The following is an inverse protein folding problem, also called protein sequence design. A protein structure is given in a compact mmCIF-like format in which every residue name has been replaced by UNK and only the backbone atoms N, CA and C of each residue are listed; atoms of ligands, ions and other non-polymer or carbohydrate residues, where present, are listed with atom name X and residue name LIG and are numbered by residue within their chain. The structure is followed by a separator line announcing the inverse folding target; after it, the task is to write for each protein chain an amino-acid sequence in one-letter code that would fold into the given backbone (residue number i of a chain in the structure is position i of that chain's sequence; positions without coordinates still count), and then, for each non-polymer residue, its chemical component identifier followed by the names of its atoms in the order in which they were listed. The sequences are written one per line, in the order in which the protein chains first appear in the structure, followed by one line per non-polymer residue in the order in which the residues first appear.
data_IF_179864656540
#
_entry.id   IF_179864656540
#
_cell.length_a   1.000
_cell.length_b   1.000
_cell.length_c   1.000
_cell.angle_alpha   90.00
_cell.angle_beta   90.00
_cell.angle_gamma   90.00
#
_symmetry.space_group_name_H-M   'P 1'
#
loop_
_entity.id
_entity.type
_entity.pdbx_description
1 polymer ?
#
# COMPACT_ATOMS: atom_id res chain seq x y z
N UNK A 1 -18.03 14.71 -6.67
CA UNK A 1 -16.87 14.30 -6.86
C UNK A 1 -16.34 13.50 -6.12
N UNK A 2 -16.98 13.12 -4.43
CA UNK A 2 -16.89 12.62 -3.45
C UNK A 2 -17.18 10.81 -3.29
N UNK A 3 -18.09 10.86 -4.74
CA UNK A 3 -18.57 9.02 -5.07
C UNK A 3 -17.76 8.36 -5.58
N UNK A 4 -16.41 8.88 -5.77
CA UNK A 4 -15.10 7.83 -6.64
C UNK A 4 -14.33 7.20 -5.49
N UNK A 5 -14.15 7.82 -3.80
CA UNK A 5 -13.30 7.17 -2.70
C UNK A 5 -13.66 6.02 -2.40
N UNK A 6 -13.00 5.06 -3.26
CA UNK A 6 -13.22 3.69 -2.75
C UNK A 6 -12.68 3.24 -1.74
N UNK A 7 -13.18 3.08 -0.86
CA UNK A 7 -12.23 2.84 1.13
C UNK A 7 -11.43 1.71 0.55
N UNK A 8 -10.28 1.45 0.29
CA UNK A 8 -9.48 0.31 -0.05
C UNK A 8 -9.56 -0.31 -1.75
N UNK A 9 -8.56 -0.78 -2.31
CA UNK A 9 -9.00 -1.00 -3.34
C UNK A 9 -9.01 -2.85 -3.54
N UNK A 10 -9.77 -2.97 -2.46
CA UNK A 10 -9.49 -4.64 -2.01
C UNK A 10 -10.84 -5.40 -3.77
N UNK A 11 -9.97 -5.98 -4.07
CA UNK A 11 -11.08 -6.73 -5.45
C UNK A 11 -11.46 -8.04 -5.04
N UNK A 12 -12.66 -8.29 -4.83
CA UNK A 12 -13.06 -9.94 -4.03
C UNK A 12 -13.50 -10.97 -5.09
N UNK A 13 -11.74 -11.58 -4.71
CA UNK A 13 -12.01 -12.80 -6.10
C UNK A 13 -12.01 -13.62 -5.03
N UNK A 14 -12.42 -15.30 -5.27
CA UNK A 14 -12.23 -16.16 -4.63
C UNK A 14 -10.90 -17.03 -5.01
N UNK A 15 -9.20 -16.64 -4.65
CA UNK A 15 -8.11 -17.22 -4.70
C UNK A 15 -7.62 -17.60 -3.04
N UNK A 16 -6.32 -18.80 -3.95
CA UNK A 16 -6.03 -19.36 -2.69
C UNK A 16 -4.91 -18.26 -1.90
N UNK A 17 -4.49 -16.98 -2.80
CA UNK A 17 -3.96 -15.58 -1.97
C UNK A 17 -4.88 -14.69 -1.09
N UNK A 18 -5.68 -15.13 -1.80
CA UNK A 18 -6.87 -13.92 -0.92
C UNK A 18 -7.91 -15.21 0.18
N UNK A 19 -7.18 -16.09 0.75
CA UNK A 19 -7.27 -16.53 2.07
C UNK A 19 -6.78 -16.69 3.39
N UNK A 20 -5.06 -16.25 2.37
CA UNK A 20 -4.01 -16.59 3.23
C UNK A 20 -4.51 -15.51 4.47
N UNK A 21 -3.56 -15.51 5.86
CA UNK A 21 -3.59 -14.58 6.81
C UNK A 21 -3.49 -13.18 6.52
N UNK A 22 -3.89 -12.54 6.64
CA UNK A 22 -3.49 -10.78 6.29
C UNK A 22 -1.45 -11.01 7.15
N UNK A 23 -1.43 -11.38 8.20
CA UNK A 23 0.36 -11.49 8.38
C UNK A 23 1.30 -11.58 7.28
N UNK A 24 0.86 -12.80 6.88
CA UNK A 24 1.91 -13.94 6.25
C UNK A 24 1.91 -13.06 4.80
N UNK A 25 0.60 -12.07 4.56
CA UNK A 25 0.86 -11.62 3.20
C UNK A 25 1.36 -10.20 3.71
N UNK A 26 1.46 -9.39 4.47
CA UNK A 26 2.56 -7.83 5.20
C UNK A 26 3.42 -8.77 4.83
N UNK A 27 4.34 -9.70 5.76
CA UNK A 27 5.58 -10.46 5.57
C UNK A 27 6.31 -10.38 4.54
N UNK A 28 5.63 -11.22 4.27
CA UNK A 28 5.66 -11.82 2.20
C UNK A 28 5.93 -10.82 1.47
N UNK A 29 5.20 -9.68 1.23
CA UNK A 29 5.08 -8.62 0.65
C UNK A 29 6.74 -7.68 1.13
N UNK A 30 6.86 -7.50 2.06
CA UNK A 30 8.06 -7.10 2.71
C UNK A 30 9.13 -7.36 2.73
N UNK A 31 9.58 -8.99 2.44
CA UNK A 31 10.27 -9.85 1.93
C UNK A 31 10.31 -9.56 0.47
N UNK A 32 10.03 -9.79 -0.61
CA UNK A 32 9.45 -9.66 -1.51
C UNK A 32 9.87 -8.07 -2.08
N UNK A 33 9.79 -6.76 -1.33
CA UNK A 33 10.21 -5.07 -1.47
C UNK A 33 11.49 -5.22 -0.97
N UNK A 34 12.35 -6.25 0.18
CA UNK A 34 13.60 -6.04 0.41
C UNK A 34 14.22 -6.52 -0.43
N UNK A 35 13.81 -7.41 -0.72
CA UNK A 35 14.45 -8.35 -1.91
C UNK A 35 14.74 -7.80 -3.60
N UNK A 36 14.21 -6.85 -3.91
CA UNK A 36 14.35 -5.84 -4.82
C UNK A 36 15.44 -4.92 -4.49
N UNK A 37 15.45 -4.65 -3.63
CA UNK A 37 17.21 -3.79 -2.94
C UNK A 37 18.43 -4.61 -3.21
N UNK A 38 17.93 -5.81 -2.84
CA UNK A 38 19.46 -6.77 -2.60
C UNK A 38 20.16 -6.81 -3.58
N UNK A 39 18.59 -7.02 -4.81
CA UNK A 39 19.18 -7.55 -5.86
C UNK A 39 19.87 -6.70 -6.77
N UNK A 40 21.29 -7.23 -7.57
CA UNK A 40 21.57 -6.39 -8.68
C UNK A 40 21.80 -7.20 -9.87
N UNK A 41 21.77 -8.14 -10.23
CA UNK A 41 21.10 -9.19 -11.43
C UNK A 41 20.11 -9.13 -12.49
N UNK A 42 20.23 -9.21 -13.22
CA UNK A 42 19.75 -9.07 -14.69
C UNK A 42 18.19 -10.41 -14.50
N UNK A 43 19.67 -11.24 -14.05
CA UNK A 43 18.33 -12.60 -13.81
C UNK A 43 18.10 -12.49 -12.82
N UNK A 44 18.45 -11.85 -11.36
CA UNK A 44 17.45 -11.72 -10.23
C UNK A 44 16.35 -11.14 -10.20
N UNK A 45 16.30 -10.13 -11.52
CA UNK A 45 15.18 -9.32 -11.69
C UNK A 45 13.88 -9.66 -12.62
N UNK A 46 14.64 -11.14 -13.59
CA UNK A 46 14.02 -11.85 -14.50
C UNK A 46 12.96 -12.73 -13.41
N UNK A 47 13.74 -13.17 -12.28
CA UNK A 47 13.01 -13.94 -11.45
C UNK A 47 12.19 -13.38 -10.34
N UNK A 48 12.07 -11.92 -10.02
CA UNK A 48 11.31 -11.07 -9.55
C UNK A 48 10.33 -11.13 -10.48
N UNK A 49 10.43 -10.60 -11.43
CA UNK A 49 9.11 -10.58 -12.41
C UNK A 49 8.35 -11.84 -12.66
N UNK A 50 8.84 -12.67 -13.04
CA UNK A 50 8.18 -14.28 -12.83
C UNK A 50 7.51 -14.59 -11.65
N UNK A 51 8.21 -14.28 -10.09
CA UNK A 51 7.73 -15.10 -8.99
C UNK A 51 5.87 -13.88 -8.86
N UNK A 52 6.49 -12.41 -9.06
CA UNK A 52 5.27 -11.70 -9.17
C UNK A 52 4.16 -12.08 -10.18
N UNK A 53 4.61 -12.13 -11.46
CA UNK A 53 3.64 -12.50 -12.65
C UNK A 53 2.47 -14.26 -12.15
N UNK A 54 3.44 -14.85 -11.52
CA UNK A 54 2.35 -16.09 -10.58
C UNK A 54 1.83 -15.40 -9.68
N UNK A 55 2.17 -14.82 -8.94
CA UNK A 55 1.54 -14.48 -7.53
C UNK A 55 0.18 -13.67 -8.29
N UNK A 56 0.49 -12.75 -9.14
CA UNK A 56 -0.93 -12.00 -9.75
C UNK A 56 -1.49 -13.40 -10.65
N UNK A 57 -1.27 -14.20 -11.35
CA UNK A 57 -2.19 -15.16 -11.78
C UNK A 57 -2.81 -16.19 -10.80
N UNK A 58 -2.11 -16.26 -9.71
CA UNK A 58 -2.74 -17.40 -9.06
C UNK A 58 -3.25 -16.27 -7.95
N UNK A 59 -3.79 -15.09 -7.77
CA UNK A 59 -4.50 -14.04 -7.45
C UNK A 59 -5.64 -13.65 -8.05
N UNK A 60 -5.79 -14.10 -9.32
CA UNK A 60 -7.09 -14.00 -9.96
C UNK A 60 -7.37 -12.33 -10.24
N UNK A 61 -6.48 -11.53 -9.99
CA UNK A 61 -6.55 -10.22 -9.78
C UNK A 61 -6.31 -9.61 -11.80
N UNK A 62 -7.52 -9.24 -11.95
CA UNK A 62 -7.16 -8.61 -13.38
C UNK A 62 -5.97 -8.04 -13.55
N UNK A 63 -4.90 -8.17 -14.49
CA UNK A 63 -3.69 -7.06 -14.53
C UNK A 63 -3.99 -5.67 -15.09
N UNK A 64 -5.20 -5.79 -15.02
CA UNK A 64 -5.75 -4.30 -15.34
C UNK A 64 -5.73 -3.15 -14.49
N UNK A 65 -6.26 -4.07 -12.91
CA UNK A 65 -6.37 -2.71 -11.81
C UNK A 65 -5.01 -2.95 -11.40
N UNK A 66 -4.15 -3.33 -11.69
CA UNK A 66 -2.16 -3.09 -11.05
C UNK A 66 -1.73 -2.11 -12.42
N UNK A 67 -2.04 -1.94 -13.59
CA UNK A 67 -2.06 -1.15 -14.41
C UNK A 67 -2.46 -0.10 -13.57
N UNK A 68 -3.63 -0.01 -13.45
CA UNK A 68 -4.04 1.25 -12.92
C UNK A 68 -3.54 1.86 -11.94
N UNK A 69 -2.99 0.99 -10.86
CA UNK A 69 -2.14 1.43 -10.05
C UNK A 69 -0.67 2.21 -10.24
N UNK A 70 -0.35 1.83 -11.23
CA UNK A 70 1.15 2.20 -12.50
C UNK A 70 0.44 3.46 -12.22
N UNK A 71 -0.41 3.85 -13.20
CA UNK A 71 -0.61 5.50 -13.86
C UNK A 71 -0.12 6.49 -13.22
N UNK A 72 -0.61 6.41 -11.55
CA UNK A 72 -0.28 8.08 -10.97
C UNK A 72 1.52 8.03 -11.02
N UNK A 73 2.11 6.98 -10.89
CA UNK A 73 3.19 6.58 -11.30
C UNK A 73 3.88 6.72 -12.06
N UNK A 74 3.65 6.73 -13.45
CA UNK A 74 3.99 6.88 -14.79
C UNK A 74 4.54 8.61 -14.33
N UNK A 75 4.47 9.32 -14.38
CA UNK A 75 5.34 10.62 -14.28
C UNK A 75 6.50 10.98 -13.27
N UNK A 76 6.53 10.07 -12.21
CA UNK A 76 7.32 9.78 -11.23
C UNK A 76 8.83 9.01 -11.91
N UNK A 77 8.23 7.63 -12.64
CA UNK A 77 8.72 6.98 -13.23
C UNK A 77 9.73 7.56 -14.58
N UNK A 78 8.73 8.44 -15.27
CA UNK A 78 9.51 8.66 -16.49
C UNK A 78 10.70 9.95 -15.74
N UNK A 79 10.20 10.76 -14.40
CA UNK A 79 11.19 11.60 -14.61
C UNK A 79 12.67 11.06 -13.50
N UNK A 80 12.69 9.54 -13.06
CA UNK A 80 13.59 9.13 -12.30
C UNK A 80 13.99 8.72 -13.74
N UNK A 81 13.91 7.80 -14.88
CA UNK A 81 14.40 7.49 -15.74
C UNK A 81 15.15 8.93 -16.47
N UNK A 82 14.79 9.65 -16.71
CA UNK A 82 15.49 10.81 -18.01
C UNK A 82 16.27 11.30 -16.47
N UNK A 83 16.39 11.35 -15.26
CA UNK A 83 17.44 11.68 -14.11
C UNK A 83 18.44 10.70 -14.41
N UNK A 84 18.00 9.60 -14.42
CA UNK A 84 19.27 8.69 -14.36
C UNK A 84 19.82 8.45 -15.73
N UNK A 85 19.22 8.71 -16.32
CA UNK A 85 20.09 9.05 -18.23
C UNK A 85 20.51 9.74 -18.66
N UNK A 86 20.43 11.34 -17.79
CA UNK A 86 21.06 12.09 -18.24
C UNK A 86 21.75 12.86 -17.35
N UNK A 87 22.08 12.08 -15.96
CA UNK A 87 23.26 12.70 -14.98
C UNK A 87 24.04 11.57 -14.19
N UNK A 88 23.80 9.96 -14.62
CA UNK A 88 24.52 9.03 -14.52
C UNK A 88 25.75 9.16 -15.57
N UNK A 89 26.81 9.28 -15.13
CA UNK A 89 28.17 9.65 -16.04
C UNK A 89 28.89 8.27 -15.52
N UNK A 90 29.38 7.51 -17.09
CA UNK A 90 30.09 6.61 -16.58
C UNK A 90 30.07 5.59 -17.81
N UNK A 91 31.05 4.33 -18.13
CA UNK A 91 31.15 3.53 -19.25
C UNK A 91 31.52 4.38 -20.62
N UNK A 92 31.41 3.91 -21.11
CA UNK A 92 31.23 4.07 -22.80
C UNK A 92 29.90 4.98 -23.06
N UNK A 93 30.28 6.22 -24.10
CA UNK A 93 29.31 6.92 -24.44
C UNK A 93 28.09 6.63 -25.75
N UNK A 94 27.44 6.26 -25.82
CA UNK A 94 26.72 5.87 -26.77
C UNK A 94 25.79 6.87 -27.99
N UNK A 95 26.05 8.32 -27.10
CA UNK A 95 25.25 8.96 -27.63
C UNK A 95 25.67 10.62 -27.31
N UNK A 96 26.69 11.01 -28.04
CA UNK A 96 26.64 12.73 -27.15
C UNK A 96 26.44 13.85 -28.51
N UNK A 97 25.06 14.72 -28.19
CA UNK A 97 24.66 15.73 -28.54
C UNK A 97 24.50 16.52 -27.73
N UNK A 98 26.07 17.77 -27.92
CA UNK A 98 25.96 18.95 -26.95
C UNK A 98 26.19 18.58 -25.72
N UNK A 99 25.00 19.23 -24.91
CA UNK A 99 25.24 19.22 -23.23
C UNK A 99 24.65 17.82 -22.75
N UNK A 100 23.79 16.99 -23.90
CA UNK A 100 23.01 15.55 -23.87
C UNK A 100 24.14 14.71 -24.25
N UNK A 101 24.80 13.73 -23.07
CA UNK A 101 25.48 12.79 -22.88
C UNK A 101 25.02 11.25 -22.54
N UNK A 102 24.41 10.64 -23.26
CA UNK A 102 24.04 9.08 -22.93
C UNK A 102 25.37 7.74 -22.55
N UNK A 103 25.39 7.60 -21.82
CA UNK A 103 26.48 6.60 -21.51
C UNK A 103 25.55 5.24 -21.16
N UNK A 104 25.91 4.05 -21.49
CA UNK A 104 25.96 2.61 -21.09
C UNK A 104 25.58 2.44 -19.88
N UNK A 105 26.00 2.96 -18.99
CA UNK A 105 26.10 2.70 -17.51
C UNK A 105 24.44 3.89 -17.06
N UNK A 106 24.33 4.69 -17.62
CA UNK A 106 23.12 5.62 -17.55
C UNK A 106 22.30 4.59 -17.93
N UNK A 107 21.86 4.36 -19.23
CA UNK A 107 21.06 3.51 -20.02
C UNK A 107 20.74 2.25 -19.25
N UNK A 108 21.73 1.89 -19.08
CA UNK A 108 21.45 0.56 -17.87
C UNK A 108 21.02 0.85 -16.35
N UNK A 109 21.16 1.44 -15.44
CA UNK A 109 20.99 1.64 -14.39
C UNK A 109 19.29 2.65 -14.32
N UNK A 110 18.61 3.47 -15.22
CA UNK A 110 17.70 3.91 -16.02
C UNK A 110 16.73 2.95 -16.52
N UNK A 111 16.81 1.93 -16.69
CA UNK A 111 16.37 0.56 -17.09
C UNK A 111 15.81 -0.42 -16.32
N UNK A 112 17.37 -0.53 -14.83
CA UNK A 112 17.16 -1.32 -14.07
C UNK A 112 16.21 -0.89 -12.95
N UNK A 113 16.45 0.99 -12.46
CA UNK A 113 15.43 1.88 -12.19
C UNK A 113 14.12 1.43 -12.46
N UNK A 114 13.45 1.68 -13.50
CA UNK A 114 12.25 1.18 -14.05
C UNK A 114 11.37 -0.03 -13.82
N UNK A 115 12.57 -1.06 -13.71
CA UNK A 115 11.67 -2.34 -13.63
C UNK A 115 11.70 -2.71 -12.12
N UNK A 116 12.86 -1.93 -11.72
CA UNK A 116 12.68 -1.63 -10.04
C UNK A 116 11.33 -0.99 -9.23
N UNK A 117 10.93 0.37 -9.72
CA UNK A 117 9.82 0.78 -9.51
C UNK A 117 8.59 0.23 -10.29
N UNK A 118 8.14 -0.60 -10.89
CA UNK A 118 7.16 -1.14 -11.73
C UNK A 118 6.88 -2.50 -10.55
N UNK A 119 8.08 -3.06 -10.48
CA UNK A 119 7.50 -4.37 -9.38
C UNK A 119 7.16 -3.92 -7.99
N UNK A 120 8.55 -3.09 -7.81
CA UNK A 120 7.63 -2.10 -6.27
C UNK A 120 6.01 -1.77 -6.31
N UNK A 121 6.29 -1.01 -7.25
CA UNK A 121 4.69 -0.77 -6.90
C UNK A 121 3.49 -1.93 -7.51
N UNK A 122 3.88 -2.50 -8.19
CA UNK A 122 2.93 -3.88 -8.29
C UNK A 122 2.74 -5.17 -7.29
N UNK A 123 3.96 -5.46 -6.50
CA UNK A 123 3.65 -6.04 -5.52
C UNK A 123 3.39 -5.37 -4.18
N UNK A 124 3.17 -4.01 -4.15
CA UNK A 124 2.08 -3.53 -3.16
C UNK A 124 1.00 -3.13 -3.24
N UNK A 125 0.71 -2.84 -4.94
CA UNK A 125 -0.74 -3.20 -5.47
C UNK A 125 -1.55 -4.59 -5.22
N UNK A 126 -0.46 -5.77 -5.48
CA UNK A 126 -1.07 -7.14 -5.17
C UNK A 126 -1.78 -6.84 -4.37
N UNK A 127 -1.10 -6.66 -2.16
CA UNK A 127 -1.29 -6.78 -1.37
C UNK A 127 -2.68 -5.80 -1.03
N UNK A 128 -2.36 -5.14 -1.70
CA UNK A 128 -3.90 -4.00 -1.45
C UNK A 128 -4.62 -4.53 -2.12
N UNK A 129 -4.77 -5.01 -2.93
CA UNK A 129 -5.94 -5.92 -3.78
C UNK A 129 -6.51 -6.97 -3.66
N UNK A 130 -5.48 -7.78 -2.69
CA UNK A 130 -5.93 -8.95 -2.03
C UNK A 130 -6.30 -9.19 -0.35
N UNK A 131 -5.65 -7.86 0.65
CA UNK A 131 -6.32 -7.68 1.71
C UNK A 131 -6.99 -6.52 1.87
N UNK A 132 -8.09 -6.96 2.57
CA UNK A 132 -9.64 -6.34 3.13
C UNK A 132 -8.28 -4.43 4.34
N UNK A 133 -9.12 -3.89 4.29
CA UNK A 133 -8.93 -2.60 5.25
C UNK A 133 -8.70 -3.26 6.87
N UNK A 134 -9.84 -3.80 6.93
CA UNK A 134 -9.90 -4.44 8.70
C UNK A 134 -8.79 -5.31 8.89
N UNK A 135 -8.49 -6.37 8.14
CA UNK A 135 -7.32 -7.34 7.86
C UNK A 135 -6.26 -7.40 8.12
N UNK A 136 -5.51 -5.85 7.38
CA UNK A 136 -4.71 -5.29 7.41
C UNK A 136 -4.34 -4.56 8.58
N UNK A 137 -5.17 -4.03 9.52
CA UNK A 137 -5.29 -3.89 10.71
C UNK A 137 -5.41 -4.72 12.02
N UNK A 138 -5.73 -5.74 11.44
CA UNK A 138 -5.71 -6.54 12.68
C UNK A 138 -4.20 -7.65 11.97
N UNK A 139 -4.16 -7.85 10.98
CA UNK A 139 -2.51 -8.68 10.66
C UNK A 139 -1.50 -7.60 11.39
N UNK A 140 -1.22 -6.40 11.35
CA UNK A 140 -0.16 -5.39 11.78
C UNK A 140 -0.43 -5.16 13.29
N UNK A 141 -1.58 -5.66 13.71
CA UNK A 141 -1.85 -5.48 15.38
C UNK A 141 -0.74 -6.72 16.07
N UNK A 142 -1.50 -7.44 15.31
CA UNK A 142 -0.63 -8.62 15.85
C UNK A 142 1.25 -9.17 15.16
N UNK A 143 1.39 -8.57 14.66
CA UNK A 143 3.11 -8.45 13.84
C UNK A 143 3.72 -7.60 14.87
N UNK A 144 2.96 -6.35 15.10
CA UNK A 144 3.53 -5.33 16.10
C UNK A 144 3.12 -5.41 17.26
N UNK A 145 3.00 -6.30 17.88
CA UNK A 145 2.42 -6.70 19.54
C UNK A 145 3.97 -7.14 20.36
N UNK A 146 4.92 -7.25 19.88
CA UNK A 146 5.81 -6.89 20.73
C UNK A 146 6.64 -5.47 21.00
N UNK A 147 5.88 -5.08 20.26
CA UNK A 147 6.67 -4.03 20.81
C UNK A 147 5.81 -3.23 21.87
N UNK A 148 4.75 -3.88 22.21
CA UNK A 148 4.04 -3.65 23.88
C UNK A 148 5.64 -3.69 24.90
N UNK A 149 6.40 -4.48 24.51
CA UNK A 149 7.36 -4.70 25.64
C UNK A 149 8.50 -2.82 25.83
N UNK A 150 8.11 -2.33 24.41
CA UNK A 150 8.71 -1.12 24.96
C UNK A 150 7.58 0.37 25.00
N UNK A 151 6.70 -0.31 25.30
CA UNK A 151 5.23 0.30 26.20
C UNK A 151 4.60 1.57 25.03
N UNK A 152 4.86 0.80 23.81
CA UNK A 152 3.61 1.37 22.77
C UNK A 152 2.03 0.48 22.92
N UNK A 153 1.17 1.21 22.72
CA UNK A 153 0.42 0.82 23.36
C UNK A 153 -0.74 0.30 21.18
N UNK A 154 -0.53 -1.16 21.01
CA UNK A 154 -0.36 -1.12 19.86
C UNK A 154 -2.23 -1.82 19.62
N UNK A 155 -2.39 -2.31 20.87
CA UNK A 155 -4.06 -2.41 20.51
C UNK A 155 -4.83 -1.59 21.06
N UNK A 156 -4.50 -0.68 21.58
CA UNK A 156 -5.70 0.81 21.22
C UNK A 156 -5.32 1.53 19.78
N UNK A 157 -4.16 1.58 19.42
CA UNK A 157 -3.78 2.13 18.17
C UNK A 157 -4.70 1.08 16.82
N UNK A 158 -4.25 0.43 17.06
CA UNK A 158 -5.51 -0.82 16.23
C UNK A 158 -6.79 -0.77 16.18
N UNK A 159 -6.94 -0.76 17.74
CA UNK A 159 -8.67 -0.64 17.94
C UNK A 159 -9.13 0.75 17.02
N UNK A 160 -8.05 2.04 17.56
CA UNK A 160 -8.37 3.68 17.02
C UNK A 160 -8.71 3.20 15.41
N UNK A 161 -7.98 2.51 14.76
CA UNK A 161 -7.78 2.39 12.95
C UNK A 161 -8.81 1.52 13.01
N UNK A 162 -9.40 0.45 13.65
CA UNK A 162 -10.54 -0.39 13.36
C UNK A 162 -11.70 0.18 12.94
N UNK A 163 -11.90 1.11 14.41
CA UNK A 163 -12.92 2.51 14.72
C UNK A 163 -13.46 3.39 13.43
N UNK A 164 -12.05 3.88 13.13
CA UNK A 164 -11.83 5.38 12.19
C UNK A 164 -12.39 4.30 10.82
N UNK A 165 -11.90 3.30 10.36
CA UNK A 165 -12.13 2.67 9.04
C UNK A 165 -13.46 2.21 8.75
N UNK A 166 -14.12 2.16 10.36
CA UNK A 166 -15.96 1.79 10.15
C UNK A 166 -16.74 3.11 10.22
N UNK A 167 -16.33 4.23 10.76
CA UNK A 167 -16.51 5.84 10.46
C UNK A 167 -16.40 6.55 9.30
N UNK A 168 -15.31 6.12 8.65
CA UNK A 168 -15.07 7.03 7.07
C UNK A 168 -16.36 6.84 6.26
N UNK A 169 -16.47 5.54 5.81
CA UNK A 169 -18.03 5.39 5.42
C UNK A 169 -19.45 6.63 5.53
N UNK A 170 -19.28 6.33 6.83
CA UNK A 170 -20.54 6.70 7.57
C UNK A 170 -20.50 8.47 7.30
N UNK A 171 -19.32 9.12 7.76
CA UNK A 171 -18.80 10.15 7.59
C UNK A 171 -18.93 10.71 6.18
N UNK A 172 -18.70 9.87 5.35
CA UNK A 172 -18.88 10.35 3.51
C UNK A 172 -20.60 10.64 3.43
N UNK A 173 -21.00 9.46 3.48
CA UNK A 173 -22.58 9.64 3.68
C UNK A 173 -23.06 10.77 4.22
N UNK A 174 -23.12 11.46 5.40
CA UNK A 174 -23.19 12.39 6.05
C UNK A 174 -22.68 13.91 5.83
N UNK A 175 -21.42 13.52 5.02
CA UNK A 175 -20.84 14.74 4.01
C UNK A 175 -21.75 15.37 3.02
N UNK A 176 -21.94 14.07 2.13
CA UNK A 176 -23.02 13.82 1.20
C UNK A 176 -24.65 14.76 1.77
N UNK A 177 -24.77 14.37 2.57
CA UNK A 177 -26.23 15.05 3.05
C UNK A 177 -25.91 16.44 3.90
N UNK A 178 -25.23 16.58 4.48
CA UNK A 178 -24.72 18.23 4.71
C UNK A 178 -24.12 18.87 3.38
N UNK A 179 -23.71 18.47 2.74
CA UNK A 179 -23.68 19.28 1.25
C UNK A 179 -24.77 19.55 0.08
N UNK A 180 -25.73 18.72 0.57
CA UNK A 180 -27.11 18.82 -0.38
C UNK A 180 -28.17 19.40 0.17
N UNK A 181 -27.95 20.13 1.74
CA UNK A 181 -28.39 20.27 2.56
C UNK A 181 -28.14 21.97 2.91
N UNK A 182 -26.86 22.41 2.19
CA UNK A 182 -26.60 23.43 1.94
C UNK A 182 -26.20 24.04 0.38
N UNK A 183 -26.14 23.22 -0.27
CA UNK A 183 -26.34 23.39 -1.85
C UNK A 183 -28.08 24.02 -2.09
N UNK A 184 -28.98 22.84 -1.30
CA UNK A 184 -30.29 23.62 -1.08
C UNK A 184 -30.85 25.22 -0.62
N UNK A 185 -29.41 25.49 0.09
CA UNK A 185 -29.14 27.07 1.15
C UNK A 185 -29.16 28.00 0.37
N UNK A 186 -28.52 27.55 -1.06
CA UNK A 186 -28.01 28.55 -2.26
C UNK A 186 -26.46 28.39 -2.09
N UNK A 187 -25.77 27.64 -0.98
CA UNK A 187 -24.24 27.30 -0.91
C UNK A 187 -23.35 27.28 -2.55
N UNK A 188 -22.05 27.78 -2.57
CA UNK A 188 -21.73 27.39 -3.47
C UNK A 188 -20.64 27.18 -3.70
N UNK A 189 -20.02 25.84 -3.66
CA UNK A 189 -19.11 25.48 -3.77
C UNK A 189 -17.81 25.63 -4.23
N UNK A 190 -18.30 25.78 -6.09
CA UNK A 190 -17.75 25.30 -7.18
C UNK A 190 -16.59 26.60 -7.48
N UNK A 191 -17.51 27.77 -7.66
CA UNK A 191 -17.34 29.27 -7.86
C UNK A 191 -16.11 30.16 -6.98
N UNK A 192 -15.54 31.07 -6.92
CA UNK A 192 -14.72 31.99 -6.49
C UNK A 192 -12.79 31.75 -6.33
N UNK A 193 -12.43 32.42 -5.78
CA UNK A 193 -11.03 32.18 -5.77
C UNK A 193 -11.04 30.64 -4.63
N UNK A 194 -9.49 30.58 -4.41
CA UNK A 194 -9.45 29.51 -3.40
C UNK A 194 -9.56 29.92 -2.01
N UNK A 195 -9.64 30.77 -1.92
CA UNK A 195 -10.07 31.41 -0.34
C UNK A 195 -11.38 31.12 0.17
N UNK A 196 -11.83 31.65 -1.28
CA UNK A 196 -13.69 31.63 -0.86
C UNK A 196 -14.27 30.32 -1.10
N UNK A 197 -13.73 29.86 -2.01
CA UNK A 197 -14.20 27.65 -2.00
C UNK A 197 -13.63 27.39 -0.15
N UNK A 198 -12.33 27.56 0.50
CA UNK A 198 -12.09 27.09 1.64
C UNK A 198 -12.97 27.78 2.45
N UNK A 199 -13.52 28.93 2.46
CA UNK A 199 -14.90 29.70 3.69
C UNK A 199 -16.15 28.89 3.58
N UNK A 200 -16.32 28.47 1.83
CA UNK A 200 -17.51 27.82 1.53
C UNK A 200 -17.56 26.76 2.03
N UNK A 201 -16.40 26.06 2.73
CA UNK A 201 -16.76 24.93 3.13
C UNK A 201 -16.74 24.94 4.80
N UNK A 202 -16.95 25.59 5.53
CA UNK A 202 -16.85 25.81 6.78
C UNK A 202 -18.57 25.40 7.19
N UNK A 203 -19.35 25.75 6.35
CA UNK A 203 -20.72 25.14 6.81
C UNK A 203 -21.02 23.29 6.88
N UNK A 204 -20.25 23.19 5.96
CA UNK A 204 -19.92 21.69 6.09
C UNK A 204 -18.91 21.05 7.25
N UNK A 205 -18.07 21.30 7.20
CA UNK A 205 -17.04 21.17 8.41
C UNK A 205 -17.53 21.28 9.54
N UNK A 206 -18.38 22.03 10.31
CA UNK A 206 -18.76 22.34 11.52
C UNK A 206 -19.62 21.26 11.89
N UNK A 207 -20.99 21.48 11.44
CA UNK A 207 -21.91 20.23 11.66
C UNK A 207 -20.87 18.82 11.35
N UNK A 208 -20.37 18.62 10.69
CA UNK A 208 -19.35 16.97 10.40
C UNK A 208 -18.66 16.70 11.51
N UNK A 209 -17.99 18.06 12.25
CA UNK A 209 -17.49 18.10 13.05
C UNK A 209 -18.30 17.36 14.54
N UNK A 210 -19.30 18.06 14.70
CA UNK A 210 -20.16 17.85 16.03
C UNK A 210 -21.06 16.48 16.03
N UNK A 211 -21.44 16.19 14.91
CA UNK A 211 -22.07 14.98 14.39
C UNK A 211 -20.65 13.49 14.63
N UNK A 212 -19.24 13.73 14.30
CA UNK A 212 -18.27 13.02 14.86
C UNK A 212 -17.93 12.56 16.27
N UNK A 213 -17.91 14.21 16.87
CA UNK A 213 -18.09 14.13 18.69
C UNK A 213 -19.25 13.70 18.97
N UNK A 214 -20.44 14.03 18.36
CA UNK A 214 -21.23 13.35 19.37
C UNK A 214 -21.43 11.68 19.19
N UNK A 215 -20.94 11.05 18.29
CA UNK A 215 -21.02 9.31 17.98
C UNK A 215 -19.75 8.92 18.29
N UNK A 216 -18.68 9.87 18.93
CA UNK A 216 -17.33 9.41 19.36
C UNK A 216 -18.04 9.40 20.93
N UNK A 217 -18.62 10.21 21.37
CA UNK A 217 -19.00 10.37 22.89
C UNK A 217 -20.41 8.96 23.01
N UNK A 218 -21.02 8.69 22.33
CA UNK A 218 -21.92 7.44 21.83
C UNK A 218 -21.22 6.34 21.95
N UNK A 219 -19.85 6.09 21.36
CA UNK A 219 -19.28 4.84 21.07
C UNK A 219 -18.77 4.95 22.80
N UNK A 220 -18.14 6.04 23.36
CA UNK A 220 -17.14 5.80 24.60
C UNK A 220 -18.53 5.31 25.37
N UNK A 221 -19.39 5.84 25.54
CA UNK A 221 -21.02 5.36 26.82
C UNK A 221 -21.35 3.71 26.54
N UNK A 222 -20.99 3.84 25.57
CA UNK A 222 -21.56 2.11 24.91
C UNK A 222 -20.36 0.90 25.09
N UNK A 223 -18.72 1.24 25.09
CA UNK A 223 -17.81 0.75 25.30
C UNK A 223 -18.18 0.48 27.10
N UNK A 224 -18.18 1.04 27.68
CA UNK A 224 -18.44 1.96 29.10
C UNK A 224 -18.89 0.71 29.97
N UNK A 225 -20.29 0.70 29.18
CA UNK A 225 -21.75 0.24 29.38
C UNK A 225 -21.59 -1.25 29.09
N UNK A 226 -20.75 -1.90 28.05
CA UNK A 226 -19.84 -2.89 28.34
C UNK A 226 -18.20 -3.74 28.91
N UNK A 227 -18.49 -2.91 29.86
CA UNK A 227 -16.96 -3.06 30.76
C UNK A 227 -15.80 -3.02 29.99
N UNK A 228 -16.01 -2.20 29.33
CA UNK A 228 -14.12 -1.74 28.43
C UNK A 228 -13.18 -1.18 29.47
N UNK A 229 -12.42 -2.05 29.84
CA UNK A 229 -11.01 -1.60 30.67
C UNK A 229 -9.51 -1.51 29.86
N UNK A 230 -9.72 -1.83 28.55
CA UNK A 230 -8.45 -1.40 27.77
C UNK A 230 -8.52 -2.75 27.22
N UNK A 231 -7.15 -3.27 26.88
CA UNK A 231 -6.61 -4.47 25.91
C UNK A 231 -6.06 -5.41 26.68
N UNK A 232 -6.07 -5.49 27.79
CA UNK A 232 -5.48 -6.73 28.74
C UNK A 232 -6.36 -7.84 29.10
N UNK A 233 -6.48 -8.28 29.43
CA UNK A 233 -7.25 -10.23 28.87
C UNK A 233 -8.43 -10.23 28.36
N UNK A 234 -8.37 -9.76 27.24
CA UNK A 234 -8.96 -9.59 26.33
C UNK A 234 -9.00 -10.46 25.43
N UNK A 235 -9.98 -11.48 24.55
CA UNK A 235 -10.07 -12.29 23.50
C UNK A 235 -10.92 -11.67 22.31
N UNK A 236 -10.27 -11.93 21.23
CA UNK A 236 -10.79 -12.12 19.50
C UNK A 236 -11.97 -12.66 19.24
N UNK A 237 -13.02 -12.05 18.85
CA UNK A 237 -14.21 -13.22 19.02
C UNK A 237 -13.53 -14.07 17.52
N UNK A 238 -13.10 -13.82 16.28
CA UNK A 238 -12.37 -14.32 14.80
C UNK A 238 -10.93 -14.16 15.39
N UNK A 239 -10.33 -15.20 16.27
CA UNK A 239 -8.40 -15.10 16.26
C UNK A 239 -7.87 -15.07 14.53
N UNK A 240 -6.77 -14.27 14.65
CA UNK A 240 -6.27 -15.03 13.71
C UNK A 240 -5.92 -16.67 13.35
N UNK A 241 -5.75 -17.21 13.10
CA UNK A 241 -4.71 -18.34 13.30
C UNK A 241 -4.56 -19.20 11.67
N UNK A 242 -2.86 -19.24 11.40
CA UNK A 242 -2.31 -19.76 10.78
C UNK A 242 -2.44 -21.43 9.84
N UNK A 243 -2.79 -21.26 8.92
CA UNK A 243 -3.58 -22.49 8.27
C UNK A 243 -2.22 -23.20 7.66
N UNK A 244 -2.27 -24.15 6.64
CA UNK A 244 -1.25 -25.30 5.88
C UNK A 244 -0.88 -23.98 5.03
N UNK A 245 -1.41 -23.70 4.32
CA UNK A 245 -1.77 -22.57 3.25
C UNK A 245 -0.54 -21.45 3.65
N UNK A 246 -0.55 -20.87 5.04
CA UNK A 246 0.21 -19.93 5.31
C UNK A 246 1.52 -19.98 5.54
N UNK A 247 1.88 -21.34 6.01
CA UNK A 247 3.07 -21.70 5.97
C UNK A 247 4.28 -22.30 4.92
N UNK A 248 3.15 -22.78 3.55
CA UNK A 248 3.51 -23.00 2.30
C UNK A 248 4.19 -21.62 1.22
N UNK A 249 3.06 -20.53 1.91
CA UNK A 249 3.49 -19.20 1.39
C UNK A 249 4.74 -18.58 1.65
N UNK A 250 4.95 -18.94 3.48
CA UNK A 250 6.24 -18.46 3.74
C UNK A 250 7.58 -19.26 3.17
N UNK A 251 7.19 -20.60 2.85
CA UNK A 251 8.28 -21.66 2.31
C UNK A 251 8.64 -21.22 1.21
N UNK A 252 7.59 -20.57 -0.05
CA UNK A 252 7.60 -20.05 -1.32
C UNK A 252 8.68 -18.81 -1.03
N UNK A 253 8.09 -18.10 -0.47
CA UNK A 253 8.52 -16.88 -0.15
C UNK A 253 10.42 -17.09 0.32
N UNK A 254 10.09 -17.65 1.11
CA UNK A 254 11.82 -17.72 1.95
C UNK A 254 12.72 -18.28 0.92
N UNK A 255 12.41 -19.02 0.26
CA UNK A 255 12.95 -19.88 -1.02
C UNK A 255 13.01 -19.26 -1.89
N UNK A 256 11.90 -18.06 -2.94
CA UNK A 256 12.28 -17.21 -3.68
C UNK A 256 13.69 -16.07 -3.06
N UNK A 257 14.03 -15.69 -1.72
CA UNK A 257 14.69 -15.02 -1.09
C UNK A 257 15.69 -16.04 -1.17
N UNK A 258 16.30 -17.17 -0.98
CA UNK A 258 17.56 -18.02 -0.89
C UNK A 258 18.06 -17.53 -2.60
N UNK A 259 16.88 -18.20 -3.39
CA UNK A 259 17.08 -18.38 -5.09
C UNK A 259 17.77 -16.78 -5.33
N UNK A 260 17.54 -15.32 -4.95
CA UNK A 260 17.55 -13.96 -5.06
C UNK A 260 19.54 -13.99 -4.69
N UNK A 261 19.52 -14.38 -3.62
CA UNK A 261 20.39 -14.38 -2.86
C UNK A 261 21.69 -14.96 -3.11
N UNK A 262 21.63 -16.30 -3.25
CA UNK A 262 22.38 -17.23 -4.31
C UNK A 262 22.89 -16.63 -5.63
N UNK A 263 21.64 -16.25 -6.75
CA UNK A 263 21.57 -15.97 -8.00
C UNK A 263 23.14 -14.77 -7.67
N UNK A 264 22.94 -13.58 -6.81
CA UNK A 264 23.49 -12.44 -6.84
C UNK A 264 24.91 -12.67 -6.21
N UNK A 265 24.71 -13.92 -5.43
CA UNK A 265 26.27 -14.33 -5.11
C UNK A 265 27.19 -15.32 -6.15
N UNK A 266 26.28 -16.01 -6.94
CA UNK A 266 26.97 -17.09 -7.94
C UNK A 266 26.75 -16.49 -9.18
N UNK A 267 26.58 -15.75 -9.91
CA UNK A 267 26.45 -15.31 -11.16
C UNK A 267 27.67 -14.18 -11.36
N UNK A 268 28.73 -14.45 -12.44
CA UNK A 268 29.68 -13.36 -12.29
C UNK A 268 29.90 -12.23 -12.51
N UNK A 269 30.49 -10.75 -12.12
CA UNK A 269 30.03 -9.80 -12.27
C UNK A 269 29.83 -8.96 -13.66
N UNK A 270 30.12 -9.43 -14.59
CA UNK A 270 29.47 -9.15 -16.04
C UNK A 270 28.24 -8.83 -16.25
N UNK A 271 27.23 -9.58 -15.57
CA UNK A 271 25.95 -9.55 -15.51
C UNK A 271 25.26 -8.57 -14.26
N UNK A 272 26.15 -7.90 -13.40
CA UNK A 272 25.94 -7.07 -12.06
C UNK A 272 25.69 -5.83 -12.99
N UNK A 273 25.15 -4.65 -12.05
CA UNK A 273 24.63 -3.71 -12.15
C UNK A 273 24.98 -2.22 -11.57
N UNK A 274 26.09 -2.55 -10.95
CA UNK A 274 27.47 -1.94 -10.31
C UNK A 274 28.30 -2.63 -10.17
#
# INVERSE_FOLDING_TARGET
MIRDITIGQYYPAQSPIHRLDPRVKIVCTLIFLVSLFVQNSVLGYALAFVFLACMVHVSKVPAKFIGKGLKPIVILLLFTVAMNLFLTRGGAVLFHWGIITITETGLRTSVFMAVRLVLLVAGSSLMTFTTTPNGLTDGLEKLLHPLNRIHVPVHEISMMMSIALRFIPILLEETDKIMKAQIARGADFESGNIIQRAKAMIPILVPLFVSAFRRANDLAMAMEARCYHGGEGRTKMKPLKYHYQDRLAYAITWGYLIAIVVIGRFVPFKLWIF
#
